data_IF_522067859680
#
_entry.id   IF_522067859680
#
_cell.length_a   1.000
_cell.length_b   1.000
_cell.length_c   1.000
_cell.angle_alpha   90.00
_cell.angle_beta   90.00
_cell.angle_gamma   90.00
#
_symmetry.space_group_name_H-M   'P 1'
#
loop_
_entity.id
_entity.type
_entity.pdbx_description
1 polymer ?
#
# COMPACT_ATOMS: atom_id res chain seq x y z
N UNK A 1 -76.81 -23.46 -5.24
CA UNK A 1 -76.03 -22.69 -4.51
C UNK A 1 -74.12 -22.56 -4.52
N UNK A 2 -74.07 -23.79 -4.90
CA UNK A 2 -72.79 -24.43 -4.97
C UNK A 2 -71.72 -23.49 -5.83
N UNK A 3 -72.37 -23.77 -7.44
CA UNK A 3 -71.36 -23.75 -8.50
C UNK A 3 -71.79 -21.97 -8.88
N UNK A 4 -72.58 -21.09 -8.25
CA UNK A 4 -72.43 -19.82 -8.21
C UNK A 4 -70.68 -19.36 -7.24
N UNK A 5 -71.00 -20.06 -5.99
CA UNK A 5 -69.53 -19.63 -5.29
C UNK A 5 -68.33 -20.21 -6.33
N UNK A 6 -68.57 -21.26 -6.53
CA UNK A 6 -66.84 -21.61 -7.53
C UNK A 6 -66.77 -20.98 -8.52
N UNK A 7 -67.94 -20.02 -9.24
CA UNK A 7 -67.63 -19.40 -10.09
C UNK A 7 -66.59 -17.73 -9.29
N UNK A 8 -67.70 -17.62 -8.71
CA UNK A 8 -66.98 -16.40 -7.95
C UNK A 8 -65.42 -16.50 -7.55
N UNK A 9 -65.40 -17.45 -6.77
CA UNK A 9 -63.77 -18.09 -6.69
C UNK A 9 -62.89 -18.09 -7.71
N UNK A 10 -62.84 -18.82 -8.57
CA UNK A 10 -62.19 -18.80 -9.93
C UNK A 10 -62.24 -17.46 -10.78
N UNK A 11 -63.58 -16.56 -10.15
CA UNK A 11 -63.37 -15.25 -11.03
C UNK A 11 -61.96 -14.66 -10.10
N UNK A 12 -62.30 -14.62 -8.61
CA UNK A 12 -61.23 -13.86 -7.80
C UNK A 12 -59.70 -14.46 -7.81
N UNK A 13 -59.78 -15.79 -7.91
CA UNK A 13 -58.37 -16.15 -8.86
C UNK A 13 -57.61 -15.68 -9.83
N UNK A 14 -58.64 -15.60 -10.63
CA UNK A 14 -57.80 -15.36 -12.00
C UNK A 14 -57.91 -13.85 -12.15
N UNK A 15 -58.30 -12.76 -11.03
CA UNK A 15 -58.25 -11.23 -10.83
C UNK A 15 -56.72 -11.19 -10.54
N UNK A 16 -56.88 -12.13 -8.91
CA UNK A 16 -55.65 -12.15 -8.57
C UNK A 16 -54.41 -12.50 -9.11
N UNK A 17 -54.56 -13.10 -10.60
CA UNK A 17 -53.44 -13.42 -11.04
C UNK A 17 -53.14 -13.06 -12.35
N UNK A 18 -54.14 -11.37 -12.48
CA UNK A 18 -53.81 -10.63 -13.49
C UNK A 18 -53.44 -9.26 -12.67
N UNK A 19 -53.21 -9.39 -11.64
CA UNK A 19 -52.49 -7.82 -10.91
C UNK A 19 -50.75 -8.26 -10.24
N UNK A 20 -50.52 -9.05 -10.51
CA UNK A 20 -49.03 -8.65 -10.85
C UNK A 20 -48.90 -8.00 -12.19
N UNK A 21 -48.78 -6.35 -11.60
CA UNK A 21 -48.12 -6.10 -12.39
C UNK A 21 -46.39 -6.14 -12.87
N UNK A 22 -46.00 -5.81 -14.43
CA UNK A 22 -45.02 -6.12 -14.83
C UNK A 22 -43.90 -5.34 -13.32
N UNK A 23 -43.20 -6.29 -12.70
CA UNK A 23 -41.92 -6.69 -12.42
C UNK A 23 -41.14 -4.66 -13.11
N UNK A 24 -40.94 -4.01 -12.35
CA UNK A 24 -40.68 -3.08 -13.38
C UNK A 24 -38.70 -3.45 -13.59
N UNK A 25 -39.07 -4.10 -14.83
CA UNK A 25 -37.63 -4.47 -14.96
C UNK A 25 -36.91 -3.33 -15.54
N UNK A 26 -36.03 -3.49 -14.42
CA UNK A 26 -34.86 -2.74 -13.75
C UNK A 26 -33.99 -2.30 -15.31
N UNK A 27 -34.13 -2.13 -16.31
CA UNK A 27 -33.23 -1.97 -17.37
C UNK A 27 -31.61 -1.45 -16.71
N UNK A 28 -30.72 -2.43 -16.40
CA UNK A 28 -29.57 -1.70 -16.09
C UNK A 28 -28.79 -1.06 -16.79
N UNK A 29 -28.76 0.30 -16.67
CA UNK A 29 -27.63 0.78 -18.54
C UNK A 29 -27.14 1.20 -17.65
N UNK A 30 -25.58 0.33 -18.00
CA UNK A 30 -24.42 1.10 -17.64
C UNK A 30 -23.74 1.93 -17.51
N UNK A 31 -23.20 2.87 -17.05
CA UNK A 31 -23.35 4.28 -16.79
C UNK A 31 -21.69 4.26 -16.04
N UNK A 32 -21.11 5.30 -15.91
CA UNK A 32 -19.69 5.45 -15.13
C UNK A 32 -20.25 5.70 -13.96
N UNK A 33 -19.81 5.35 -13.05
CA UNK A 33 -20.51 5.43 -11.49
C UNK A 33 -19.50 6.76 -11.03
N UNK A 34 -20.66 7.21 -10.61
CA UNK A 34 -20.17 8.46 -9.49
C UNK A 34 -20.22 8.41 -8.32
N UNK A 35 -19.40 9.44 -7.45
CA UNK A 35 -19.13 9.22 -5.87
C UNK A 35 -21.02 8.96 -4.98
N UNK A 36 -21.95 9.42 -5.69
CA UNK A 36 -23.01 8.78 -4.76
C UNK A 36 -23.70 7.53 -5.26
N UNK A 37 -23.35 6.94 -6.15
CA UNK A 37 -23.57 5.00 -6.11
C UNK A 37 -23.19 4.46 -4.95
N UNK A 38 -23.86 3.70 -4.26
CA UNK A 38 -24.02 2.62 -2.67
C UNK A 38 -22.63 1.92 -3.08
N UNK A 39 -22.21 1.50 -3.91
CA UNK A 39 -20.98 0.63 -4.40
C UNK A 39 -19.36 1.22 -4.56
N UNK A 40 -18.75 1.69 -4.07
CA UNK A 40 -17.39 2.39 -4.08
C UNK A 40 -16.23 1.23 -4.71
N UNK A 41 -15.32 1.13 -5.49
CA UNK A 41 -14.44 0.17 -6.01
C UNK A 41 -13.68 0.88 -5.23
N UNK A 42 -12.53 0.07 -4.58
CA UNK A 42 -11.07 0.21 -3.62
C UNK A 42 -10.03 -0.64 -4.08
N UNK A 43 -8.97 0.07 -4.60
CA UNK A 43 -7.72 -0.78 -4.81
C UNK A 43 -6.71 -0.71 -3.36
N UNK A 44 -5.94 -1.33 -2.75
CA UNK A 44 -5.07 -1.39 -1.83
C UNK A 44 -3.88 -1.96 -2.45
N UNK A 45 -2.94 -1.65 -2.58
CA UNK A 45 -1.60 -2.94 -3.00
C UNK A 45 -0.33 -1.87 -2.57
N UNK A 46 0.84 -3.12 -2.43
CA UNK A 46 1.55 -2.73 -1.60
C UNK A 46 2.83 -1.92 -2.98
N UNK A 47 3.40 -0.95 -2.64
CA UNK A 47 4.29 -0.45 -3.77
C UNK A 47 5.79 -0.74 -3.18
N UNK A 48 6.11 -1.69 -2.82
CA UNK A 48 7.78 -1.71 -2.90
C UNK A 48 8.53 -1.86 -3.81
N UNK A 49 9.50 -1.24 -4.25
CA UNK A 49 10.48 -1.66 -5.65
C UNK A 49 11.34 -2.14 -5.14
N UNK A 50 12.25 -1.70 -4.53
CA UNK A 50 13.57 -2.41 -3.68
C UNK A 50 13.99 -1.98 -2.34
N UNK A 51 14.61 -2.83 -1.57
CA UNK A 51 14.96 -2.15 -0.17
C UNK A 51 15.65 -3.58 0.10
N UNK A 52 16.55 -3.41 1.56
CA UNK A 52 17.05 -4.01 2.20
C UNK A 52 16.55 -3.47 3.98
N UNK A 53 17.00 -4.77 4.54
CA UNK A 53 17.49 -4.90 6.22
C UNK A 53 18.58 -5.18 6.21
N UNK A 54 19.25 -4.33 7.81
CA UNK A 54 20.31 -4.75 8.48
C UNK A 54 20.36 -5.11 10.08
N UNK A 55 21.06 -5.72 10.49
CA UNK A 55 21.63 -5.66 12.15
C UNK A 55 22.30 -5.03 12.00
N UNK A 56 22.70 -4.71 11.54
CA UNK A 56 24.36 -3.93 11.96
C UNK A 56 24.32 -2.33 12.57
N UNK A 57 22.98 -1.93 12.96
CA UNK A 57 22.63 -0.51 13.77
C UNK A 57 22.55 -1.25 15.14
N UNK A 58 22.80 -2.84 15.47
CA UNK A 58 22.18 -2.65 17.02
C UNK A 58 22.91 -2.49 18.18
N UNK A 59 24.04 -2.95 17.94
CA UNK A 59 24.88 -2.01 19.01
C UNK A 59 25.22 -0.47 19.07
N UNK A 60 24.58 0.31 17.98
CA UNK A 60 24.87 1.22 17.88
C UNK A 60 23.49 2.26 18.86
N UNK A 61 23.86 3.72 19.13
CA UNK A 61 22.44 4.20 19.56
C UNK A 61 21.42 4.84 19.17
N UNK A 62 21.78 4.56 18.07
CA UNK A 62 20.04 4.79 16.94
C UNK A 62 20.28 3.54 15.96
N UNK A 63 19.13 3.99 15.96
CA UNK A 63 17.98 3.07 14.58
C UNK A 63 17.67 4.06 13.81
N UNK A 64 18.33 3.38 12.67
CA UNK A 64 18.43 4.35 10.70
C UNK A 64 17.01 3.75 9.69
N UNK A 65 15.90 4.47 9.05
CA UNK A 65 15.42 4.38 8.56
C UNK A 65 15.12 5.32 7.29
N UNK A 66 15.56 4.40 5.91
CA UNK A 66 15.86 5.06 4.92
C UNK A 66 14.63 5.07 4.39
N UNK A 67 13.38 5.89 3.40
CA UNK A 67 12.11 5.59 2.64
C UNK A 67 12.20 6.43 1.47
N UNK A 68 12.86 5.88 0.37
CA UNK A 68 12.57 6.43 -0.84
C UNK A 68 11.56 6.22 -1.89
N UNK A 69 10.71 7.49 -1.73
CA UNK A 69 9.35 7.51 -2.88
C UNK A 69 9.63 7.54 -4.12
N UNK A 70 8.99 7.15 -4.76
CA UNK A 70 8.75 7.41 -6.38
C UNK A 70 7.59 8.14 -6.63
N UNK A 71 6.94 8.46 -7.06
CA UNK A 71 5.65 9.14 -7.62
C UNK A 71 5.47 9.24 -9.12
N UNK A 72 4.61 8.71 -9.60
CA UNK A 72 3.99 8.63 -10.75
C UNK A 72 3.46 10.41 -11.19
N UNK A 73 3.72 10.61 -12.24
CA UNK A 73 3.57 11.86 -12.35
C UNK A 73 1.95 12.18 -11.95
N UNK A 74 1.98 13.53 -11.34
CA UNK A 74 0.69 13.96 -10.90
C UNK A 74 0.06 15.07 -12.04
N UNK A 75 -0.97 15.05 -12.80
CA UNK A 75 -2.07 15.94 -13.26
C UNK A 75 -1.96 17.44 -12.49
N UNK A 76 -1.87 18.61 -13.62
CA UNK A 76 -1.94 19.88 -12.99
C UNK A 76 -3.20 20.01 -11.96
N UNK A 77 -3.07 20.66 -10.45
CA UNK A 77 -4.35 20.75 -10.28
C UNK A 77 -5.02 19.80 -9.20
N UNK A 78 -4.21 19.01 -8.37
CA UNK A 78 -4.05 18.02 -7.51
C UNK A 78 -3.57 18.79 -5.81
N UNK A 79 -4.36 18.53 -5.33
CA UNK A 79 -3.94 18.85 -3.73
C UNK A 79 -2.32 18.49 -3.17
N UNK A 80 -1.69 19.24 -2.27
CA UNK A 80 -0.59 18.83 -2.04
C UNK A 80 -0.62 17.60 -1.52
N UNK A 81 0.24 16.53 -1.98
CA UNK A 81 0.27 15.10 -1.45
C UNK A 81 0.41 15.18 -0.17
N UNK A 82 -0.05 13.89 0.39
CA UNK A 82 0.13 13.94 1.98
C UNK A 82 0.47 12.46 2.18
N UNK A 83 1.16 12.03 2.94
CA UNK A 83 1.71 10.05 3.62
C UNK A 83 1.59 10.02 5.01
N UNK A 84 1.40 9.14 5.13
CA UNK A 84 1.19 8.73 6.67
C UNK A 84 2.36 7.53 6.82
N UNK A 85 3.07 8.13 7.77
CA UNK A 85 4.26 6.91 8.01
C UNK A 85 3.50 6.10 9.53
N UNK A 86 3.58 4.95 9.27
CA UNK A 86 3.07 4.32 10.78
C UNK A 86 4.15 3.63 11.27
N UNK A 87 4.83 4.05 12.32
CA UNK A 87 5.74 3.43 13.12
C UNK A 87 5.04 2.31 13.92
N UNK A 88 5.36 1.22 14.27
CA UNK A 88 5.18 0.01 14.96
C UNK A 88 5.88 -1.09 14.82
N UNK A 89 6.75 -1.19 16.51
CA UNK A 89 7.47 -2.08 16.49
C UNK A 89 7.53 -3.64 15.87
N UNK A 90 8.97 -4.10 15.42
CA UNK A 90 8.61 -5.81 15.08
C UNK A 90 7.55 -6.19 16.11
N UNK A 91 7.25 -7.63 15.49
CA UNK A 91 6.39 -8.29 16.92
C UNK A 91 6.81 -9.31 17.91
N UNK A 92 8.50 -9.24 17.69
CA UNK A 92 9.47 -9.42 18.99
C UNK A 92 9.66 -8.65 19.96
N UNK A 93 9.08 -7.12 19.50
CA UNK A 93 9.52 -5.90 20.47
C UNK A 93 8.31 -5.52 20.94
N UNK A 94 8.10 -5.47 22.04
CA UNK A 94 6.87 -5.22 22.91
C UNK A 94 6.65 -3.76 23.12
N UNK A 95 7.61 -2.98 23.31
CA UNK A 95 7.85 -0.87 23.21
C UNK A 95 9.40 -1.11 22.84
N UNK A 96 9.51 -0.22 21.90
CA UNK A 96 10.60 0.27 21.22
C UNK A 96 11.45 1.53 22.39
N UNK A 97 12.52 1.68 22.51
CA UNK A 97 13.11 2.55 23.51
C UNK A 97 14.40 3.27 22.58
N UNK A 98 14.53 2.68 21.55
CA UNK A 98 15.73 2.74 21.05
C UNK A 98 15.30 4.22 19.95
N UNK A 99 16.40 5.89 20.31
CA UNK A 99 16.19 6.59 19.22
C UNK A 99 16.13 5.87 18.02
N UNK A 100 15.55 6.79 16.39
CA UNK A 100 14.85 6.46 15.63
C UNK A 100 15.33 7.60 14.66
N UNK A 101 16.48 7.56 13.35
CA UNK A 101 16.24 8.44 12.30
C UNK A 101 15.73 7.96 11.34
N UNK A 102 14.77 8.85 10.70
CA UNK A 102 14.33 8.94 8.95
C UNK A 102 14.81 9.55 8.23
N UNK A 103 15.54 9.26 7.26
CA UNK A 103 15.77 9.69 5.71
C UNK A 103 14.33 9.88 5.14
N UNK A 104 13.94 10.53 4.60
CA UNK A 104 12.47 10.76 4.17
C UNK A 104 13.35 11.51 2.44
N UNK A 105 12.84 10.72 1.50
CA UNK A 105 13.67 11.03 0.34
C UNK A 105 12.04 11.48 -0.69
N UNK A 106 11.91 12.10 -1.22
CA UNK A 106 11.03 12.24 -2.24
C UNK A 106 11.13 13.16 -3.20
N UNK A 107 10.86 13.10 -4.45
CA UNK A 107 11.18 14.01 -5.58
C UNK A 107 9.96 15.24 -5.69
N UNK A 108 8.94 15.00 -4.99
CA UNK A 108 7.74 15.83 -5.00
C UNK A 108 7.27 16.56 -3.53
N UNK A 109 7.21 17.69 -3.49
CA UNK A 109 7.00 17.94 -2.01
C UNK A 109 5.55 17.27 -1.61
N UNK A 110 5.94 17.13 -0.27
CA UNK A 110 4.34 16.46 0.43
C UNK A 110 4.50 16.44 2.41
N UNK A 111 3.32 16.07 2.05
CA UNK A 111 3.64 16.34 4.04
C UNK A 111 3.23 14.69 4.40
N UNK A 112 4.21 14.96 5.77
CA UNK A 112 4.30 13.43 6.17
C UNK A 112 3.45 13.87 7.44
N UNK A 113 2.62 12.76 7.93
CA UNK A 113 1.60 12.40 8.90
C UNK A 113 2.79 11.02 9.55
N UNK A 114 2.91 11.43 10.84
CA UNK A 114 3.42 10.45 11.84
C UNK A 114 2.56 9.90 12.26
N UNK A 115 2.15 8.33 12.30
CA UNK A 115 1.68 7.89 13.79
C UNK A 115 2.36 6.30 14.20
N UNK A 116 2.54 6.65 15.34
CA UNK A 116 3.38 5.72 16.23
C UNK A 116 2.92 5.10 17.35
N UNK A 117 3.33 3.85 17.20
CA UNK A 117 2.55 2.78 18.48
C UNK A 117 3.76 2.01 18.73
N UNK A 118 3.44 2.38 20.30
CA UNK A 118 4.39 1.22 21.51
C UNK A 118 5.78 1.58 21.22
N UNK A 119 5.75 3.13 20.60
CA UNK A 119 7.21 3.73 21.13
C UNK A 119 6.92 3.81 22.58
N UNK A 120 8.50 4.08 23.20
CA UNK A 120 8.53 4.63 24.84
C UNK A 120 8.44 6.27 24.26
N UNK A 121 7.76 6.58 25.56
CA UNK A 121 7.67 7.67 26.18
C UNK A 121 9.06 8.86 25.88
N UNK A 122 9.59 9.92 25.53
CA UNK A 122 10.53 10.50 25.44
C UNK A 122 11.77 10.05 24.28
N UNK A 123 11.58 8.84 23.36
CA UNK A 123 12.50 8.44 22.51
C UNK A 123 12.87 9.47 21.68
N UNK A 124 13.66 9.85 21.26
CA UNK A 124 14.39 10.56 20.04
C UNK A 124 13.92 10.53 18.67
N UNK A 125 12.82 11.07 18.05
CA UNK A 125 12.93 11.17 16.39
C UNK A 125 13.21 11.98 15.67
N UNK A 126 13.91 11.80 14.89
CA UNK A 126 15.01 12.59 13.81
C UNK A 126 14.11 12.62 12.96
N UNK A 127 14.00 13.51 11.64
CA UNK A 127 13.45 13.78 10.72
C UNK A 127 14.52 14.44 9.66
N UNK A 128 14.93 13.62 8.36
CA UNK A 128 15.91 14.42 7.41
C UNK A 128 15.30 13.98 6.53
N UNK A 129 14.69 15.41 5.89
CA UNK A 129 14.01 15.44 4.48
C UNK A 129 14.68 15.98 3.34
N UNK A 130 14.88 15.31 1.99
CA UNK A 130 15.66 15.08 1.29
C UNK A 130 14.55 15.68 0.08
N UNK A 131 14.49 17.04 -0.25
CA UNK A 131 14.23 17.90 -1.38
C UNK A 131 15.18 17.87 -2.57
N UNK A 132 14.89 17.18 -3.36
CA UNK A 132 15.96 17.06 -4.67
C UNK A 132 15.73 17.08 -5.94
N UNK A 133 15.54 18.16 -6.52
CA UNK A 133 15.52 18.02 -8.29
C UNK A 133 16.76 17.28 -8.80
N UNK A 134 17.68 16.97 -7.92
CA UNK A 134 19.37 16.31 -8.47
C UNK A 134 19.40 15.14 -8.93
N UNK A 135 19.09 14.42 -9.72
CA UNK A 135 19.93 12.68 -10.34
C UNK A 135 20.85 12.36 -9.27
N UNK A 136 20.68 11.32 -8.49
CA UNK A 136 21.63 9.86 -8.71
C UNK A 136 22.07 9.76 -9.88
N UNK A 137 22.45 10.16 -11.22
CA UNK A 137 22.57 8.66 -11.87
C UNK A 137 23.48 8.16 -11.84
N UNK A 138 23.27 6.87 -11.90
CA UNK A 138 24.03 5.97 -11.28
C UNK A 138 24.57 5.85 -12.96
N UNK A 139 25.68 6.13 -13.32
CA UNK A 139 26.63 6.19 -14.65
C UNK A 139 27.04 4.46 -14.11
N UNK A 140 26.31 3.45 -14.74
CA UNK A 140 26.96 1.95 -14.86
C UNK A 140 28.14 2.70 -15.67
N UNK A 141 29.04 2.04 -15.01
CA UNK A 141 30.34 1.65 -15.71
C UNK A 141 30.35 0.67 -16.24
N UNK A 142 29.91 0.48 -17.48
CA UNK A 142 30.42 -0.07 -18.71
C UNK A 142 31.66 -0.47 -19.09
N UNK A 143 32.41 -1.35 -18.07
CA UNK A 143 33.80 -1.38 -18.93
C UNK A 143 33.88 -2.72 -18.91
N UNK A 144 33.67 -3.48 -20.06
CA UNK A 144 34.58 -4.60 -21.10
C UNK A 144 35.93 -4.19 -21.03
N UNK A 145 36.75 -5.08 -20.08
CA UNK A 145 38.03 -5.09 -20.07
C UNK A 145 38.98 -6.41 -19.53
N UNK A 146 39.34 -7.62 -19.79
CA UNK A 146 40.27 -8.35 -20.07
C UNK A 146 40.88 -8.86 -18.77
N UNK A 147 41.42 -10.16 -18.58
CA UNK A 147 41.99 -10.88 -17.69
C UNK A 147 43.30 -11.13 -17.46
N UNK A 148 43.85 -10.75 -15.94
CA UNK A 148 44.68 -11.40 -15.41
C UNK A 148 44.92 -11.56 -14.06
N UNK A 149 45.82 -11.66 -13.31
CA UNK A 149 46.04 -12.64 -12.55
C UNK A 149 46.22 -12.39 -11.02
N UNK A 150 46.21 -13.08 -9.71
CA UNK A 150 46.80 -13.74 -8.19
C UNK A 150 46.73 -12.66 -7.70
N UNK A 151 46.54 -12.21 -6.40
CA UNK A 151 46.57 -12.96 -5.11
C UNK A 151 45.70 -12.51 -3.99
N UNK A 152 46.31 -12.91 -2.47
CA UNK A 152 45.36 -13.56 -1.98
C UNK A 152 44.72 -13.15 -0.66
N UNK A 153 43.99 -12.93 0.32
CA UNK A 153 43.51 -12.33 1.89
C UNK A 153 42.47 -11.42 1.37
N UNK A 154 41.25 -11.53 2.06
CA UNK A 154 40.89 -11.96 3.16
C UNK A 154 38.99 -12.06 3.06
N UNK A 155 39.19 -13.52 3.77
CA UNK A 155 37.87 -14.25 3.56
C UNK A 155 36.60 -13.28 4.51
N UNK A 156 35.64 -12.72 3.41
CA UNK A 156 34.23 -12.36 4.45
C UNK A 156 32.92 -12.91 3.13
N UNK A 157 32.79 -13.99 3.66
CA UNK A 157 31.75 -14.90 3.39
C UNK A 157 30.43 -14.19 2.96
N UNK A 158 30.43 -13.98 1.83
CA UNK A 158 29.25 -13.86 1.27
C UNK A 158 27.98 -14.94 1.11
N UNK A 159 26.90 -15.22 1.87
CA UNK A 159 26.37 -16.29 1.94
C UNK A 159 25.19 -16.14 1.44
N UNK A 160 25.05 -16.49 0.50
CA UNK A 160 23.82 -16.50 -0.52
C UNK A 160 23.04 -18.01 -0.10
N UNK A 161 21.92 -17.84 0.24
CA UNK A 161 21.23 -18.52 0.78
C UNK A 161 19.73 -17.73 0.41
N UNK A 162 19.54 -18.54 -0.69
CA UNK A 162 18.31 -18.55 -1.62
C UNK A 162 17.61 -20.14 -1.32
N UNK A 163 16.10 -19.77 -1.23
CA UNK A 163 15.02 -20.82 -0.87
C UNK A 163 14.85 -21.08 0.60
N UNK A 164 13.53 -21.06 0.76
CA UNK A 164 12.12 -21.36 0.31
C UNK A 164 11.18 -21.11 1.88
N UNK A 165 10.27 -21.06 2.19
CA UNK A 165 8.91 -20.26 2.35
C UNK A 165 8.10 -20.30 3.28
N UNK A 166 7.28 -19.69 3.54
CA UNK A 166 5.85 -19.66 4.75
C UNK A 166 5.99 -19.47 5.52
N UNK A 167 5.31 -18.23 6.25
CA UNK A 167 3.58 -17.98 6.29
C UNK A 167 3.10 -16.75 6.87
#
# INVERSE_FOLDING_TARGET
MTSRYVIAMLALMSVCLATAGPEPSAQCELSPVNASHPVQALMESFTVLSGCASRGTTGLPQEVHVLNLRTSDQGPGQPQREVTLHLNPISSVHIHHKPVVFLLNSPQPLVWHLKTERLAIGVSRRFLEQTFPFLCSTREHSLLQGPQPWSPGTSSSFQDETLMPGF
#
